data_IF_619513516300
#
_entry.id   IF_619513516300
#
_cell.length_a   1.000
_cell.length_b   1.000
_cell.length_c   1.000
_cell.angle_alpha   90.00
_cell.angle_beta   90.00
_cell.angle_gamma   90.00
#
_symmetry.space_group_name_H-M   'P 1'
#
loop_
_entity.id
_entity.type
_entity.pdbx_description
1 polymer ?
#
# COMPACT_ATOMS: atom_id res chain seq x y z
N UNK A 1 24.25 -3.66 42.96
CA UNK A 1 24.77 -2.94 42.07
C UNK A 1 22.97 -2.99 41.27
N UNK A 2 22.43 -2.29 41.04
CA UNK A 2 20.84 -2.42 40.45
C UNK A 2 21.31 -1.68 39.22
N UNK A 3 21.27 -2.79 37.88
CA UNK A 3 21.83 -2.15 36.69
C UNK A 3 20.47 -1.05 35.69
N UNK A 4 20.22 -0.01 36.11
CA UNK A 4 19.48 0.93 35.46
C UNK A 4 19.33 0.42 34.02
N UNK A 5 18.10 -0.20 33.47
CA UNK A 5 18.05 0.06 32.20
C UNK A 5 17.72 1.06 31.72
N UNK A 6 18.54 1.74 31.18
CA UNK A 6 17.61 3.25 29.74
C UNK A 6 16.68 2.65 28.88
N UNK A 7 15.70 2.52 28.90
CA UNK A 7 14.25 2.41 28.36
C UNK A 7 14.81 3.76 27.46
N UNK A 8 15.10 3.68 26.02
CA UNK A 8 15.33 4.38 24.93
C UNK A 8 14.00 4.29 24.09
N UNK A 9 13.26 5.84 24.37
CA UNK A 9 12.32 5.89 23.72
C UNK A 9 12.54 6.10 22.43
N UNK A 10 11.12 5.77 21.72
CA UNK A 10 11.37 5.43 19.82
C UNK A 10 12.30 6.82 19.16
N UNK A 11 13.50 6.84 19.05
CA UNK A 11 13.88 7.71 18.23
C UNK A 11 12.90 8.85 17.32
N UNK A 12 12.67 9.49 17.74
CA UNK A 12 11.96 10.52 16.19
C UNK A 12 12.52 11.07 15.41
N UNK A 13 12.32 10.77 13.93
CA UNK A 13 12.53 10.84 13.01
C UNK A 13 14.04 12.41 13.06
N UNK A 14 15.31 11.99 12.60
CA UNK A 14 15.93 13.86 12.41
C UNK A 14 15.58 14.60 11.80
N UNK A 15 15.38 15.92 11.81
CA UNK A 15 15.17 16.72 10.40
C UNK A 15 16.19 16.43 9.84
N UNK A 16 17.60 16.25 10.11
CA UNK A 16 18.57 15.38 8.30
C UNK A 16 18.16 14.60 7.82
N UNK A 17 17.50 13.44 8.68
CA UNK A 17 16.84 12.46 7.72
C UNK A 17 15.53 12.74 6.64
N UNK A 18 15.09 13.37 7.40
CA UNK A 18 13.29 13.89 6.62
C UNK A 18 14.20 15.26 5.41
N UNK A 19 15.18 15.95 5.89
CA UNK A 19 15.48 16.29 4.73
C UNK A 19 15.87 15.64 3.63
N UNK A 20 17.27 15.39 3.68
CA UNK A 20 17.35 13.78 2.91
C UNK A 20 16.67 13.10 2.25
N UNK A 21 15.08 12.61 3.16
CA UNK A 21 14.49 12.08 2.36
C UNK A 21 13.51 13.04 1.94
N UNK A 22 13.27 13.98 1.67
CA UNK A 22 12.46 14.97 0.83
C UNK A 22 13.05 14.95 -0.62
N UNK A 23 14.74 15.24 -0.31
CA UNK A 23 15.61 15.36 -2.04
C UNK A 23 15.27 14.41 -2.56
N UNK A 24 15.85 13.01 -1.91
CA UNK A 24 15.58 11.86 -2.72
C UNK A 24 14.22 11.47 -3.36
N UNK A 25 13.36 12.23 -2.98
CA UNK A 25 11.94 12.10 -3.36
C UNK A 25 11.93 12.86 -4.84
N UNK A 26 12.26 14.47 -4.51
CA UNK A 26 12.20 15.47 -5.24
C UNK A 26 12.94 14.62 -6.87
N UNK A 27 14.19 14.10 -6.37
CA UNK A 27 15.32 13.88 -7.39
C UNK A 27 14.56 12.52 -8.25
N UNK A 28 13.90 12.34 -7.58
CA UNK A 28 12.73 10.91 -8.40
C UNK A 28 11.77 11.78 -9.32
N UNK A 29 11.42 13.02 -8.95
CA UNK A 29 10.03 14.09 -9.95
C UNK A 29 9.10 13.36 -9.12
N UNK A 30 8.98 13.27 -7.97
CA UNK A 30 7.76 13.81 -7.65
C UNK A 30 7.85 14.76 -6.82
N UNK A 31 6.81 15.24 -6.70
CA UNK A 31 5.99 16.35 -5.96
C UNK A 31 6.13 16.26 -4.57
N UNK A 32 6.69 16.35 -3.40
CA UNK A 32 6.77 16.86 -2.27
C UNK A 32 6.54 18.15 -1.52
N UNK A 33 5.55 17.59 -0.68
CA UNK A 33 4.98 18.76 0.31
C UNK A 33 5.53 18.33 1.73
N UNK A 34 6.21 19.41 2.53
CA UNK A 34 6.95 18.62 3.58
C UNK A 34 5.34 19.42 5.07
N UNK A 35 5.00 18.79 6.14
CA UNK A 35 3.57 18.81 6.81
C UNK A 35 4.63 18.81 8.07
N UNK A 36 3.49 19.15 9.22
CA UNK A 36 4.04 18.89 10.70
C UNK A 36 4.55 17.37 10.93
N UNK A 37 3.65 16.38 10.08
CA UNK A 37 3.39 15.16 10.24
C UNK A 37 4.77 14.39 9.44
N UNK A 38 5.30 15.02 8.58
CA UNK A 38 6.29 14.24 7.96
C UNK A 38 6.04 14.80 6.41
N UNK A 39 7.13 14.01 5.29
CA UNK A 39 6.63 14.24 4.08
C UNK A 39 5.20 13.83 3.58
N UNK A 40 4.31 14.69 2.62
CA UNK A 40 3.50 14.13 1.57
C UNK A 40 4.22 14.06 0.42
N UNK A 41 3.59 13.17 -0.30
CA UNK A 41 3.43 13.16 -1.81
C UNK A 41 2.17 14.10 -2.14
N UNK A 42 2.20 15.05 -3.03
CA UNK A 42 0.91 15.17 -3.83
C UNK A 42 1.09 14.46 -4.96
N UNK A 43 -0.17 13.76 -5.10
CA UNK A 43 -0.41 13.12 -6.19
C UNK A 43 -0.50 13.88 -7.91
N UNK A 44 -0.56 13.50 -8.83
CA UNK A 44 -0.67 14.19 -10.07
C UNK A 44 -1.07 12.94 -11.57
N UNK A 45 -0.62 13.74 -12.35
CA UNK A 45 -0.59 12.82 -13.46
C UNK A 45 0.36 11.53 -13.78
N UNK A 46 1.23 11.76 -13.03
CA UNK A 46 2.34 10.68 -13.56
C UNK A 46 2.73 9.69 -11.78
N UNK A 47 1.90 10.07 -10.84
CA UNK A 47 1.98 9.43 -9.83
C UNK A 47 1.10 9.35 -9.03
N UNK A 48 0.33 8.35 -8.69
CA UNK A 48 -1.02 8.09 -7.68
C UNK A 48 -0.88 6.94 -6.77
N UNK A 49 -2.13 6.93 -5.86
CA UNK A 49 -1.72 6.30 -4.60
C UNK A 49 -3.19 4.87 -4.45
N UNK A 50 -3.02 3.90 -4.92
CA UNK A 50 -4.25 2.88 -4.81
C UNK A 50 -3.92 2.17 -2.96
N UNK A 51 -4.76 2.51 -2.16
CA UNK A 51 -4.83 2.04 -0.79
C UNK A 51 -5.83 0.58 -1.04
N UNK A 52 -5.22 -0.49 -0.22
CA UNK A 52 -6.02 -1.70 -0.18
C UNK A 52 -5.71 -2.27 0.98
N UNK A 53 -7.13 -2.58 1.56
CA UNK A 53 -6.47 -3.09 3.44
C UNK A 53 -7.15 -4.51 3.53
N UNK A 54 -6.63 -4.89 4.67
CA UNK A 54 -7.12 -6.41 4.86
C UNK A 54 -6.35 -7.73 4.12
N UNK A 55 -7.19 -8.63 3.92
CA UNK A 55 -6.82 -9.75 3.30
C UNK A 55 -6.48 -9.38 1.95
N UNK A 56 -7.14 -8.71 1.44
CA UNK A 56 -7.07 -7.91 -0.04
C UNK A 56 -5.59 -7.55 -0.44
N UNK A 57 -5.29 -6.61 0.63
CA UNK A 57 -3.83 -6.07 0.53
C UNK A 57 -2.87 -7.31 0.40
N UNK A 58 -3.03 -8.56 1.56
CA UNK A 58 -2.03 -10.08 1.38
C UNK A 58 -2.35 -10.28 -0.14
N UNK A 59 -3.17 -10.62 -0.65
CA UNK A 59 -4.02 -11.06 -2.17
C UNK A 59 -3.22 -10.74 -3.09
N UNK A 60 -3.53 -9.19 -3.64
CA UNK A 60 -3.26 -7.93 -4.20
C UNK A 60 -1.25 -8.04 -4.14
N UNK A 61 -0.68 -8.07 -3.43
CA UNK A 61 0.78 -8.08 -2.92
C UNK A 61 1.35 -9.52 -3.68
N UNK A 62 0.94 -10.49 -3.43
CA UNK A 62 1.31 -12.05 -3.31
C UNK A 62 1.21 -12.03 -4.96
N UNK A 63 -0.05 -11.31 -5.71
CA UNK A 63 -0.50 -11.34 -7.30
C UNK A 63 0.88 -10.92 -7.99
N UNK A 64 0.99 -9.56 -7.69
CA UNK A 64 2.67 -8.66 -7.90
C UNK A 64 3.28 -9.39 -7.97
N UNK A 65 3.46 -9.48 -6.75
CA UNK A 65 4.79 -10.37 -6.66
C UNK A 65 5.43 -11.80 -7.57
N UNK A 66 4.21 -12.07 -7.56
CA UNK A 66 4.33 -13.76 -8.29
C UNK A 66 4.40 -13.27 -10.19
N UNK A 67 4.09 -12.13 -10.26
CA UNK A 67 4.28 -11.81 -11.88
C UNK A 67 5.38 -10.74 -11.93
N UNK A 68 6.04 -9.89 -11.41
CA UNK A 68 7.19 -9.29 -10.92
C UNK A 68 7.01 -8.02 -11.23
N UNK A 69 5.61 -7.53 -10.73
CA UNK A 69 4.86 -6.59 -11.09
C UNK A 69 5.15 -5.73 -9.60
N UNK A 70 5.75 -5.93 -8.67
CA UNK A 70 5.65 -5.27 -7.47
C UNK A 70 6.77 -3.94 -7.82
N UNK A 71 5.74 -2.88 -7.50
CA UNK A 71 5.95 -1.19 -7.20
C UNK A 71 6.46 -0.79 -5.86
N UNK A 72 6.56 0.51 -5.56
CA UNK A 72 7.24 1.21 -4.24
C UNK A 72 5.76 0.72 -3.34
N UNK A 73 5.33 0.45 -2.02
CA UNK A 73 4.30 0.46 -1.52
C UNK A 73 4.91 0.48 -0.23
N UNK A 74 3.83 1.67 0.62
CA UNK A 74 3.94 2.09 1.96
C UNK A 74 2.70 1.11 2.67
N UNK A 75 3.24 0.57 3.93
CA UNK A 75 2.20 0.17 5.24
C UNK A 75 2.20 0.89 6.26
N UNK A 76 0.56 1.13 6.13
CA UNK A 76 0.28 2.14 7.19
C UNK A 76 -0.23 1.08 8.69
N UNK A 77 0.07 1.05 9.58
CA UNK A 77 0.05 0.71 10.87
C UNK A 77 -1.38 0.70 11.11
N UNK A 78 -1.79 -0.17 11.73
CA UNK A 78 -3.38 0.07 12.24
C UNK A 78 -4.03 -1.53 12.39
N UNK A 79 -5.14 -1.24 13.00
CA UNK A 79 -6.12 -2.56 13.70
C UNK A 79 -6.04 -3.68 12.06
N UNK A 80 -6.13 -3.33 10.65
CA UNK A 80 -6.13 -4.27 9.68
C UNK A 80 -4.91 -3.70 8.38
N UNK A 81 -4.55 -4.79 8.18
CA UNK A 81 -3.19 -4.26 7.17
C UNK A 81 -3.42 -3.29 6.22
N UNK A 82 -2.93 -2.28 6.15
CA UNK A 82 -3.39 -1.22 4.80
C UNK A 82 -2.52 -1.01 4.18
N UNK A 83 -1.99 -1.47 2.65
CA UNK A 83 -0.80 -1.19 1.98
C UNK A 83 -1.33 -0.35 1.02
N UNK A 84 -0.68 1.06 0.51
CA UNK A 84 -0.36 1.93 -0.74
C UNK A 84 0.49 1.98 -1.61
N UNK A 85 -0.40 1.11 -2.58
CA UNK A 85 0.62 1.01 -3.86
C UNK A 85 0.86 2.26 -4.48
N UNK A 86 1.84 2.84 -5.03
CA UNK A 86 1.89 3.99 -5.60
C UNK A 86 2.16 3.46 -6.73
N UNK A 87 1.75 4.46 -8.24
CA UNK A 87 0.99 3.51 -9.43
C UNK A 87 1.11 4.91 -10.19
N UNK A 88 1.12 4.39 -11.48
CA UNK A 88 1.28 5.31 -12.70
C UNK A 88 0.05 5.48 -13.84
N UNK A 89 -0.46 5.92 -14.38
CA UNK A 89 -1.09 5.87 -15.99
C UNK A 89 -3.05 5.74 -15.44
N UNK A 90 -3.04 6.59 -14.47
CA UNK A 90 -4.64 6.88 -14.14
C UNK A 90 -5.34 7.54 -15.72
N UNK A 91 -4.29 8.53 -16.41
CA UNK A 91 -5.08 9.28 -16.91
C UNK A 91 -6.58 8.29 -17.98
N UNK A 92 -5.69 7.04 -18.61
CA UNK A 92 -6.45 6.07 -19.35
C UNK A 92 -7.21 5.04 -18.75
N UNK A 93 -7.63 4.98 -17.23
CA UNK A 93 -7.43 4.14 -16.70
C UNK A 93 -8.80 4.39 -15.60
N UNK A 94 -10.70 5.04 -16.18
CA UNK A 94 -11.16 5.30 -15.85
C UNK A 94 -12.25 3.90 -15.14
N UNK A 95 -12.19 2.53 -15.67
CA UNK A 95 -12.74 1.93 -15.30
C UNK A 95 -12.10 0.80 -14.60
N UNK A 96 -10.46 1.05 -14.78
CA UNK A 96 -10.00 -0.13 -13.48
C UNK A 96 -9.81 0.67 -12.30
N UNK A 97 -10.14 2.11 -12.23
CA UNK A 97 -10.40 2.80 -11.01
C UNK A 97 -11.63 3.07 -10.70
N UNK A 98 -12.54 2.63 -11.72
CA UNK A 98 -13.79 2.32 -10.80
C UNK A 98 -13.98 0.79 -10.08
N UNK A 99 -13.43 -0.26 -11.24
CA UNK A 99 -13.71 -1.32 -10.42
C UNK A 99 -12.78 -1.74 -9.13
N UNK A 100 -11.44 -0.68 -8.99
CA UNK A 100 -10.96 -0.35 -7.89
C UNK A 100 -11.53 0.12 -6.53
N UNK A 101 -12.52 1.13 -6.71
CA UNK A 101 -13.46 1.54 -5.81
C UNK A 101 -14.90 0.70 -5.50
N UNK A 102 -14.92 0.11 -6.20
CA UNK A 102 -16.26 -1.23 -5.98
C UNK A 102 -15.55 -2.05 -5.11
N UNK A 103 -14.71 -2.43 -5.62
CA UNK A 103 -13.30 -3.34 -4.29
C UNK A 103 -13.31 -3.35 -2.93
N UNK A 104 -13.73 -1.35 -2.82
CA UNK A 104 -13.41 -1.12 -1.54
C UNK A 104 -11.80 -0.56 -1.40
N UNK A 105 -11.03 0.00 -2.77
CA UNK A 105 -10.14 0.68 -2.77
C UNK A 105 -9.89 2.13 -2.89
N UNK A 106 -9.16 3.21 -1.83
CA UNK A 106 -9.12 4.41 -1.81
C UNK A 106 -8.10 4.23 -3.14
N UNK A 107 -8.55 5.55 -4.05
CA UNK A 107 -7.58 6.22 -4.64
C UNK A 107 -7.45 7.16 -4.71
N UNK A 108 -6.22 7.59 -4.14
CA UNK A 108 -5.52 8.78 -4.15
C UNK A 108 -4.69 9.75 -5.17
N UNK A 109 -5.33 10.37 -5.93
CA UNK A 109 -5.00 11.22 -7.15
C UNK A 109 -5.69 13.05 -7.01
N UNK A 110 -5.52 12.96 -8.34
CA UNK A 110 -5.91 14.92 -8.33
C UNK A 110 -5.12 15.77 -7.39
N UNK A 111 -4.04 15.59 -6.50
CA UNK A 111 -3.48 16.83 -5.46
C UNK A 111 -3.84 15.84 -4.37
N UNK A 112 -4.13 14.74 -3.66
CA UNK A 112 -4.19 14.20 -2.70
C UNK A 112 -3.00 14.04 -2.19
N UNK A 113 -3.15 14.42 -1.42
CA UNK A 113 -1.67 14.04 -0.22
C UNK A 113 -1.43 12.49 0.12
N UNK A 114 -0.48 11.61 0.16
CA UNK A 114 -0.42 10.51 0.78
C UNK A 114 1.43 10.70 1.27
N UNK A 115 1.32 10.19 2.98
CA UNK A 115 2.53 10.61 3.92
C UNK A 115 3.43 9.36 3.56
N UNK A 116 4.76 9.95 3.28
CA UNK A 116 5.47 9.15 2.71
C UNK A 116 6.69 8.72 4.20
N UNK A 117 6.78 7.35 3.91
CA UNK A 117 8.06 7.20 4.93
C UNK A 117 9.58 8.12 4.77
N UNK A 118 10.11 8.33 5.79
CA UNK A 118 9.97 8.53 7.31
C UNK A 118 8.77 9.09 7.62
N UNK A 119 7.93 8.93 8.40
CA UNK A 119 6.98 10.01 8.90
C UNK A 119 6.77 9.71 10.33
N UNK A 120 6.67 10.93 11.27
CA UNK A 120 6.60 11.17 12.69
C UNK A 120 5.44 10.08 13.20
N UNK A 121 5.83 9.18 14.60
CA UNK A 121 5.21 8.07 15.03
C UNK A 121 3.71 8.96 15.39
N UNK A 122 2.95 8.26 14.64
CA UNK A 122 1.40 8.66 15.05
C UNK A 122 1.09 7.42 16.11
N UNK A 123 -0.17 7.73 16.63
CA UNK A 123 -0.48 6.84 17.82
C UNK A 123 -0.86 5.72 17.37
N UNK A 124 -1.19 5.73 15.85
CA UNK A 124 -1.43 4.15 15.10
C UNK A 124 0.00 3.73 14.79
N UNK A 125 1.31 3.98 14.82
CA UNK A 125 2.80 3.66 14.33
C UNK A 125 3.01 5.11 13.23
N UNK A 126 3.71 4.75 12.73
CA UNK A 126 4.74 5.54 11.78
C UNK A 126 4.60 4.48 10.57
N UNK A 127 4.19 4.65 9.29
CA UNK A 127 4.26 4.55 7.72
C UNK A 127 5.42 3.93 7.63
N UNK A 128 5.50 2.76 7.29
CA UNK A 128 6.67 2.34 6.57
C UNK A 128 6.94 2.03 5.08
N UNK A 129 7.88 1.48 4.22
CA UNK A 129 8.33 1.35 3.15
C UNK A 129 8.28 -0.33 3.37
N UNK A 130 7.55 -0.75 2.47
CA UNK A 130 7.37 -2.27 2.47
C UNK A 130 8.13 -2.69 0.97
N UNK A 131 7.66 -1.88 0.13
CA UNK A 131 8.82 -2.08 -0.86
C UNK A 131 9.50 -0.44 -0.97
N UNK A 132 10.31 -0.17 -0.79
CA UNK A 132 11.37 0.97 -0.77
C UNK A 132 11.26 1.39 -2.51
N UNK A 133 11.53 2.95 -2.41
CA UNK A 133 11.51 3.42 -4.09
C UNK A 133 12.87 3.08 -4.67
N UNK A 134 13.93 2.61 -3.68
CA UNK A 134 15.27 2.10 -4.47
C UNK A 134 14.92 0.62 -4.70
N UNK A 135 13.94 0.18 -4.21
CA UNK A 135 13.87 -1.47 -4.34
C UNK A 135 13.19 -1.81 -5.75
N UNK A 136 12.19 -1.08 -5.91
CA UNK A 136 11.92 -0.87 -7.14
C UNK A 136 11.96 -0.81 -8.28
N UNK A 137 11.58 -1.65 -9.70
CA UNK A 137 12.36 -0.86 -10.80
C UNK A 137 11.25 -0.19 -11.50
N UNK A 138 10.42 0.19 -11.08
CA UNK A 138 9.08 1.04 -12.00
C UNK A 138 7.89 1.19 -10.87
N UNK A 139 7.40 2.59 -11.03
CA UNK A 139 6.10 2.34 -10.21
C UNK A 139 5.15 1.53 -11.56
N UNK A 140 4.36 0.54 -10.98
CA UNK A 140 3.23 -0.34 -11.95
C UNK A 140 2.32 0.25 -12.23
N UNK A 141 1.51 0.50 -13.89
CA UNK A 141 0.68 0.78 -14.02
C UNK A 141 -0.55 0.74 -13.13
N UNK A 142 -1.82 1.55 -13.44
CA UNK A 142 -2.86 1.66 -11.97
C UNK A 142 -3.96 -0.15 -12.55
N UNK A 143 -3.62 -0.75 -13.84
CA UNK A 143 -4.35 -1.63 -14.67
C UNK A 143 -3.84 -3.16 -14.00
N UNK A 144 -2.52 -2.89 -13.45
CA UNK A 144 -1.80 -3.93 -12.54
C UNK A 144 -2.45 -4.29 -11.50
N UNK A 145 -2.58 -2.91 -10.64
CA UNK A 145 -3.12 -3.29 -9.39
C UNK A 145 -4.36 -3.46 -9.60
N UNK A 146 -5.81 -3.28 -10.61
CA UNK A 146 -7.26 -3.29 -10.53
C UNK A 146 -6.71 -4.96 -11.27
N UNK A 147 -5.70 -5.55 -12.21
CA UNK A 147 -5.76 -6.92 -12.45
C UNK A 147 -5.47 -7.80 -11.25
N UNK A 148 -4.66 -7.60 -10.46
CA UNK A 148 -4.22 -8.25 -9.15
C UNK A 148 -5.68 -8.15 -8.33
N UNK A 149 -6.22 -7.32 -8.28
CA UNK A 149 -7.33 -7.48 -7.12
C UNK A 149 -8.75 -8.04 -7.74
N UNK A 150 -8.51 -7.98 -9.64
CA UNK A 150 -10.01 -8.46 -10.08
C UNK A 150 -9.46 -10.34 -9.65
N UNK A 151 -8.04 -10.64 -9.57
CA UNK A 151 -7.60 -11.85 -9.42
C UNK A 151 -8.01 -12.46 -8.40
N UNK A 152 -7.60 -11.58 -7.35
CA UNK A 152 -7.73 -12.24 -6.04
C UNK A 152 -9.79 -12.16 -5.76
N UNK A 153 -10.23 -11.36 -6.12
CA UNK A 153 -11.66 -11.70 -6.08
C UNK A 153 -11.92 -12.83 -6.23
N UNK A 154 -11.81 -12.88 -7.81
CA UNK A 154 -11.79 -14.26 -8.24
C UNK A 154 -11.43 -15.52 -7.76
N UNK A 155 -10.43 -15.44 -7.48
CA UNK A 155 -10.21 -16.87 -6.59
C UNK A 155 -10.85 -17.10 -5.11
N UNK A 156 -10.99 -15.90 -4.49
CA UNK A 156 -12.36 -16.44 -3.48
C UNK A 156 -13.32 -16.32 -3.71
N UNK A 157 -14.23 -16.19 -4.36
CA UNK A 157 -15.37 -16.88 -5.24
C UNK A 157 -14.91 -18.17 -5.42
N UNK A 158 -14.41 -18.75 -6.51
CA UNK A 158 -13.91 -19.69 -6.54
C UNK A 158 -13.93 -20.99 -5.51
N UNK A 159 -12.99 -20.51 -4.36
CA UNK A 159 -12.19 -20.94 -3.27
C UNK A 159 -13.78 -21.37 -2.35
N UNK A 160 -14.70 -20.24 -1.81
CA UNK A 160 -16.08 -20.80 -1.69
C UNK A 160 -17.23 -21.24 -2.12
N UNK A 161 -17.19 -21.07 -3.43
CA UNK A 161 -17.59 -22.41 -4.77
C UNK A 161 -17.42 -24.09 -4.30
N UNK A 162 -15.72 -23.88 -3.67
CA UNK A 162 -15.33 -25.28 -4.42
C UNK A 162 -15.76 -25.63 -2.73
N UNK A 163 -15.49 -25.01 -1.46
CA UNK A 163 -15.79 -25.50 0.05
C UNK A 163 -17.38 -25.76 -0.37
N UNK A 164 -18.40 -24.98 -0.46
CA UNK A 164 -19.76 -25.18 -0.15
C UNK A 164 -20.32 -26.23 -0.85
N UNK A 165 -19.49 -26.82 -2.04
CA UNK A 165 -20.21 -28.02 -3.00
C UNK A 165 -19.06 -29.52 -2.11
N UNK A 166 -18.15 -28.87 -1.33
CA UNK A 166 -17.58 -30.20 0.06
C UNK A 166 -18.45 -30.52 0.93
N UNK A 167 -19.32 -29.20 1.67
CA UNK A 167 -19.95 -29.50 2.80
C UNK A 167 -21.54 -30.14 2.13
N UNK A 168 -21.73 -29.48 1.18
CA UNK A 168 -22.97 -30.35 0.50
C UNK A 168 -23.10 -31.75 0.13
N UNK A 169 -21.84 -32.87 -0.15
CA UNK A 169 -21.38 -33.90 -0.28
C UNK A 169 -21.49 -34.97 1.25
N UNK A 170 -21.33 -34.21 2.04
CA UNK A 170 -21.18 -34.88 3.66
C UNK A 170 -22.27 -35.26 4.24
N UNK A 171 -23.41 -34.72 4.06
CA UNK A 171 -24.99 -34.59 4.66
C UNK A 171 -25.89 -35.78 4.07
N UNK A 172 -25.24 -36.78 3.40
CA UNK A 172 -26.37 -37.95 2.73
C UNK A 172 -25.28 -38.93 3.29
N UNK A 173 -25.36 -39.17 4.43
CA UNK A 173 -25.26 -41.04 5.14
C UNK A 173 -25.52 -40.74 6.30
N UNK A 174 -26.61 -41.71 6.90
CA UNK A 174 -27.22 -42.24 7.69
C UNK A 174 -28.28 -41.76 8.08
#
# INVERSE_FOLDING_TARGET
>A
MEKTVRTTFPTSVSAAEMTAAAQDYTQRGWTVAETANGICLITDEDVSGIEVSGELAGDVRRYLRANNLSGPVIEIPGTERREIHLVTGLRKAAMALEGLREAGATVYTDGAGIALPPTQISAAGAAQWRVAPHEARWLPPVVAIAAAVRSSIARRRAGETVTRTGESLTSVAC
#
